data_IF_315789461495
#
_entry.id   IF_315789461495
#
_cell.length_a   1.000
_cell.length_b   1.000
_cell.length_c   1.000
_cell.angle_alpha   90.00
_cell.angle_beta   90.00
_cell.angle_gamma   90.00
#
_symmetry.space_group_name_H-M   'P 1'
#
loop_
_entity.id
_entity.type
_entity.pdbx_description
1 polymer ?
#
# COMPACT_ATOMS: atom_id res chain seq x y z
N UNK A 1 6.71 -1.83 -13.74
CA UNK A 1 7.08 -0.63 -12.65
C UNK A 1 6.08 -0.58 -12.51
N UNK A 2 6.08 0.61 -10.77
CA UNK A 2 5.10 0.41 -9.99
C UNK A 2 4.92 2.22 -9.54
N UNK A 3 3.95 3.30 -9.59
CA UNK A 3 3.32 4.14 -8.59
C UNK A 3 3.14 3.53 -7.24
N UNK A 4 3.95 4.23 -6.46
CA UNK A 4 3.83 3.97 -5.03
C UNK A 4 3.03 5.36 -4.09
N UNK A 5 1.96 5.42 -3.95
CA UNK A 5 1.77 6.53 -3.40
C UNK A 5 0.92 6.17 -1.45
N UNK A 6 1.80 7.13 -0.59
CA UNK A 6 1.99 6.68 0.29
C UNK A 6 1.11 8.06 1.28
N UNK A 7 0.02 7.73 2.38
CA UNK A 7 -0.27 8.81 2.88
C UNK A 7 -0.95 8.52 3.93
N UNK A 8 -0.96 9.55 5.59
CA UNK A 8 -1.33 8.78 6.85
C UNK A 8 -2.86 9.92 6.58
N UNK A 9 -3.76 9.18 7.47
CA UNK A 9 -4.88 9.81 7.69
C UNK A 9 -4.59 11.03 8.68
N UNK A 10 -5.28 12.67 8.21
CA UNK A 10 -5.49 13.64 8.32
C UNK A 10 -5.47 13.45 10.27
N UNK A 11 -4.70 13.82 11.36
CA UNK A 11 -5.55 13.40 12.78
C UNK A 11 -6.44 14.10 12.63
N UNK A 12 -7.77 13.12 13.18
CA UNK A 12 -9.22 13.74 13.38
C UNK A 12 -9.19 13.86 14.69
N UNK A 13 -9.42 15.05 15.72
CA UNK A 13 -9.38 15.01 17.43
C UNK A 13 -10.70 14.51 17.41
N UNK A 14 -12.10 14.14 16.44
CA UNK A 14 -13.01 14.16 17.25
C UNK A 14 -13.19 12.36 16.62
N UNK A 15 -12.10 11.57 15.80
CA UNK A 15 -12.29 10.67 15.77
C UNK A 15 -11.86 9.63 16.90
N UNK A 16 -12.42 8.48 16.95
CA UNK A 16 -12.47 7.41 17.87
C UNK A 16 -11.00 7.12 18.25
N UNK A 17 -10.51 7.00 19.52
CA UNK A 17 -8.75 7.34 19.44
C UNK A 17 -8.32 5.81 19.18
N UNK A 18 -8.96 4.82 18.76
CA UNK A 18 -8.90 3.43 17.83
C UNK A 18 -8.27 4.04 16.63
N UNK A 19 -8.39 4.79 15.77
CA UNK A 19 -8.13 5.70 14.92
C UNK A 19 -6.68 6.56 14.59
N UNK A 20 -5.97 5.15 15.13
CA UNK A 20 -4.63 6.35 15.26
C UNK A 20 -3.61 5.90 14.00
N UNK A 21 -3.71 6.99 13.61
CA UNK A 21 -2.56 7.27 12.62
C UNK A 21 -2.45 5.99 11.34
N UNK A 22 -3.14 5.78 11.10
CA UNK A 22 -3.55 4.51 9.98
C UNK A 22 -2.66 4.82 8.78
N UNK A 23 -1.72 4.73 8.08
CA UNK A 23 -0.80 4.63 7.18
C UNK A 23 -1.85 4.37 6.32
N UNK A 24 -2.02 4.54 4.66
CA UNK A 24 -2.43 4.39 3.67
C UNK A 24 -1.39 4.52 2.55
N UNK A 25 -1.27 3.30 2.13
CA UNK A 25 0.09 2.66 0.92
C UNK A 25 -1.19 2.47 0.07
N UNK A 26 -0.96 2.97 -0.97
CA UNK A 26 -1.53 2.31 -2.54
C UNK A 26 -0.13 1.99 -3.23
N UNK A 27 -0.31 0.97 -3.82
CA UNK A 27 0.41 0.60 -5.47
C UNK A 27 -0.47 0.37 -6.15
N UNK A 28 -0.33 1.17 -7.37
CA UNK A 28 -0.02 0.88 -8.56
C UNK A 28 0.25 0.35 -9.99
N UNK A 29 -0.04 -0.83 -10.47
CA UNK A 29 0.54 -0.97 -11.43
C UNK A 29 0.59 -0.44 -13.27
N UNK A 30 1.42 0.08 -13.63
CA UNK A 30 1.48 0.85 -14.46
C UNK A 30 1.24 0.63 -15.96
N UNK A 31 1.23 -0.78 -16.10
CA UNK A 31 1.09 -1.99 -17.38
C UNK A 31 -0.37 -1.67 -17.27
N UNK A 32 -1.00 -2.42 -16.31
CA UNK A 32 -2.49 -2.73 -16.28
C UNK A 32 -3.51 -1.61 -15.41
N UNK A 33 -2.86 -0.39 -14.81
CA UNK A 33 -3.42 -0.19 -14.11
C UNK A 33 -3.96 -0.17 -12.22
N UNK A 34 -3.96 -1.59 -12.30
CA UNK A 34 -4.49 -2.05 -11.19
C UNK A 34 -3.98 -1.75 -9.55
N UNK A 35 -4.84 -1.29 -8.88
CA UNK A 35 -4.60 -0.77 -7.67
C UNK A 35 -4.43 -1.89 -6.73
N UNK A 36 -3.82 -1.56 -5.26
CA UNK A 36 -3.53 -2.22 -4.52
C UNK A 36 -3.24 -1.71 -3.00
N UNK A 37 -3.97 -1.81 -1.90
CA UNK A 37 -4.18 -1.24 -0.70
C UNK A 37 -3.44 -1.31 0.50
N UNK A 38 -2.63 -1.15 1.15
CA UNK A 38 -1.93 -1.78 2.45
C UNK A 38 -2.37 -0.89 3.83
N UNK A 39 -2.40 -1.29 4.61
CA UNK A 39 -2.65 -0.16 6.03
C UNK A 39 -0.95 -0.36 6.51
N UNK A 40 -0.10 -0.94 6.20
CA UNK A 40 1.46 -0.71 6.47
C UNK A 40 2.28 -1.48 6.15
N UNK A 41 3.66 -0.73 6.27
CA UNK A 41 4.88 -1.09 5.41
C UNK A 41 5.23 -2.65 5.07
N UNK A 42 4.82 -3.36 6.23
CA UNK A 42 4.98 -5.26 6.03
C UNK A 42 4.32 -5.54 4.75
N UNK A 43 2.87 -5.39 5.13
CA UNK A 43 2.10 -5.91 4.07
C UNK A 43 2.63 -5.76 2.71
N UNK A 44 3.03 -4.21 2.48
CA UNK A 44 3.04 -3.49 1.02
C UNK A 44 4.46 -4.49 0.51
N UNK A 45 5.41 -4.42 1.23
CA UNK A 45 7.08 -5.62 0.90
C UNK A 45 6.20 -6.69 0.82
N UNK A 46 5.89 -7.37 1.65
CA UNK A 46 5.27 -8.78 1.26
C UNK A 46 4.44 -8.95 -0.22
N UNK A 47 3.96 -8.51 -0.62
CA UNK A 47 3.35 -8.03 -1.59
C UNK A 47 4.57 -7.99 -3.17
N UNK A 48 5.15 -6.76 -2.57
CA UNK A 48 6.12 -6.92 -3.49
C UNK A 48 7.65 -8.30 -3.50
N UNK A 49 7.54 -8.61 -2.62
CA UNK A 49 8.13 -9.76 -2.61
C UNK A 49 7.59 -10.91 -3.42
N UNK A 50 6.22 -11.47 -3.10
CA UNK A 50 5.37 -12.49 -3.85
C UNK A 50 5.33 -11.85 -5.23
N UNK A 51 5.36 -10.68 -5.82
CA UNK A 51 5.08 -10.24 -6.89
C UNK A 51 6.44 -10.61 -7.66
N UNK A 52 7.75 -10.39 -7.02
CA UNK A 52 8.92 -10.74 -8.20
C UNK A 52 9.54 -12.09 -8.15
N UNK A 53 8.99 -13.07 -6.79
CA UNK A 53 9.13 -14.73 -6.57
C UNK A 53 8.67 -15.36 -7.84
N UNK A 54 7.41 -14.43 -8.34
CA UNK A 54 6.79 -15.19 -9.95
C UNK A 54 7.54 -15.55 -10.53
N UNK A 55 8.24 -16.62 -10.88
CA UNK A 55 8.75 -17.04 -11.99
C UNK A 55 7.98 -16.85 -13.40
N UNK A 56 8.07 -16.34 -14.40
CA UNK A 56 7.21 -15.53 -15.42
C UNK A 56 6.90 -13.87 -15.56
N UNK A 57 7.59 -12.77 -15.15
CA UNK A 57 7.81 -11.56 -15.49
C UNK A 57 8.69 -11.15 -16.41
N UNK A 58 9.58 -11.91 -16.55
CA UNK A 58 11.00 -11.55 -17.45
C UNK A 58 10.53 -11.42 -19.02
#
# INVERSE_FOLDING_TARGET
MFLVRIWREPFDPRAAPKIAQQLLIQVETVKDGKQHYFGSFEQMLAFFQAWFERPSNR
#
